data_IF_683537044276
#
_entry.id   IF_683537044276
#
_cell.length_a   1.000
_cell.length_b   1.000
_cell.length_c   1.000
_cell.angle_alpha   90.00
_cell.angle_beta   90.00
_cell.angle_gamma   90.00
#
_symmetry.space_group_name_H-M   'P 1'
#
loop_
_entity.id
_entity.type
_entity.pdbx_description
1 polymer ?
#
# COMPACT_ATOMS: atom_id res chain seq x y z
N UNK A 1 19.02 -22.12 -54.90
CA UNK A 1 18.06 -21.66 -54.48
C UNK A 1 18.16 -21.78 -52.88
N UNK A 2 18.06 -21.16 -52.15
CA UNK A 2 18.19 -21.22 -50.97
C UNK A 2 16.40 -20.24 -50.36
N UNK A 3 15.71 -21.66 -49.99
CA UNK A 3 15.11 -21.16 -49.21
C UNK A 3 15.08 -20.02 -47.73
N UNK A 4 14.86 -18.85 -47.79
CA UNK A 4 14.94 -17.81 -46.43
C UNK A 4 13.62 -18.89 -45.62
N UNK A 5 14.16 -18.72 -44.35
CA UNK A 5 13.45 -19.07 -43.28
C UNK A 5 12.08 -18.32 -42.70
N UNK A 6 10.84 -18.58 -43.62
CA UNK A 6 9.81 -18.11 -43.51
C UNK A 6 9.53 -17.42 -41.60
N UNK A 7 10.08 -15.94 -41.86
CA UNK A 7 9.77 -14.97 -40.74
C UNK A 7 8.46 -15.55 -40.00
N UNK A 8 8.27 -16.09 -38.87
CA UNK A 8 6.72 -15.77 -38.30
C UNK A 8 6.44 -14.45 -37.82
N UNK A 9 5.05 -15.25 -37.84
CA UNK A 9 4.25 -14.23 -37.77
C UNK A 9 4.24 -13.30 -36.29
N UNK A 10 4.94 -13.91 -35.25
CA UNK A 10 5.40 -13.05 -34.52
C UNK A 10 6.96 -12.77 -34.40
N UNK A 11 7.69 -13.05 -34.83
CA UNK A 11 9.26 -11.91 -35.40
C UNK A 11 9.07 -10.74 -35.78
N UNK A 12 8.75 -10.15 -34.66
CA UNK A 12 9.13 -8.71 -34.66
C UNK A 12 10.60 -8.25 -34.46
N UNK A 13 11.40 -7.99 -35.05
CA UNK A 13 12.79 -7.66 -35.21
C UNK A 13 12.59 -5.89 -34.81
N UNK A 14 11.61 -5.24 -35.05
CA UNK A 14 11.80 -3.69 -35.10
C UNK A 14 10.49 -2.98 -33.98
N UNK A 15 10.74 -2.44 -32.31
CA UNK A 15 10.14 -1.95 -31.93
C UNK A 15 10.13 -1.06 -31.96
N UNK A 16 8.80 -0.02 -32.55
CA UNK A 16 8.84 1.05 -32.17
C UNK A 16 8.95 2.11 -31.24
N UNK A 17 8.83 0.96 -29.97
CA UNK A 17 8.72 1.49 -28.14
C UNK A 17 10.26 1.64 -27.49
N UNK A 18 10.63 2.33 -27.32
CA UNK A 18 11.81 2.86 -26.83
C UNK A 18 12.22 1.95 -25.49
N UNK A 19 11.46 1.62 -24.93
CA UNK A 19 11.26 0.79 -23.66
C UNK A 19 10.43 0.02 -24.08
N UNK A 20 9.71 -1.48 -24.11
CA UNK A 20 8.28 -2.15 -23.92
C UNK A 20 8.23 -2.08 -22.71
N UNK A 21 8.77 -2.44 -21.51
CA UNK A 21 8.60 -2.65 -20.36
C UNK A 21 7.78 -2.01 -19.58
N UNK A 22 7.70 -0.10 -20.13
CA UNK A 22 6.38 0.65 -19.89
C UNK A 22 4.99 -0.24 -20.24
N UNK A 23 5.02 -1.43 -21.01
CA UNK A 23 3.66 -1.76 -20.90
C UNK A 23 3.31 -2.47 -19.63
N UNK A 24 4.60 -3.06 -18.99
CA UNK A 24 4.03 -3.94 -18.06
C UNK A 24 3.01 -3.77 -16.95
N UNK A 25 2.64 -4.31 -16.77
CA UNK A 25 1.50 -4.09 -15.15
C UNK A 25 2.12 -3.23 -14.00
N UNK A 26 3.60 -4.34 -14.03
CA UNK A 26 4.16 -3.91 -13.06
C UNK A 26 5.43 -3.21 -12.95
N UNK A 27 5.45 -2.02 -14.09
CA UNK A 27 6.39 -1.19 -14.07
C UNK A 27 6.32 0.34 -13.52
N UNK A 28 7.78 -0.15 -12.70
CA UNK A 28 7.70 1.10 -11.84
C UNK A 28 9.23 1.86 -12.77
N UNK A 29 8.65 3.60 -13.29
CA UNK A 29 9.71 4.13 -13.82
C UNK A 29 10.62 4.75 -12.75
N UNK A 30 11.69 4.47 -12.94
CA UNK A 30 12.64 5.13 -12.55
C UNK A 30 12.63 6.79 -12.01
N UNK A 31 11.91 7.57 -12.69
CA UNK A 31 12.23 8.84 -12.60
C UNK A 31 10.41 9.31 -12.50
N UNK A 32 9.81 9.95 -11.79
CA UNK A 32 8.69 10.61 -11.92
C UNK A 32 8.82 12.21 -12.29
N UNK A 33 8.02 12.21 -13.37
CA UNK A 33 8.58 13.59 -13.90
C UNK A 33 6.64 14.46 -13.51
N UNK A 34 7.28 15.53 -12.67
CA UNK A 34 6.31 16.31 -12.80
C UNK A 34 5.64 15.95 -11.16
N UNK A 35 6.13 15.48 -10.80
CA UNK A 35 5.43 14.56 -9.20
C UNK A 35 6.36 14.83 -8.39
N UNK A 36 7.66 15.64 -8.17
CA UNK A 36 8.85 15.44 -7.51
C UNK A 36 8.45 16.25 -6.02
N UNK A 37 7.48 17.14 -6.14
CA UNK A 37 6.91 17.52 -4.87
C UNK A 37 6.29 16.59 -3.74
N UNK A 38 5.20 15.79 -4.83
CA UNK A 38 3.93 15.07 -4.21
C UNK A 38 5.02 13.85 -3.33
N UNK A 39 6.40 13.44 -4.07
CA UNK A 39 6.82 12.14 -3.65
C UNK A 39 7.98 12.01 -2.59
N UNK A 40 8.14 14.06 -2.64
CA UNK A 40 9.30 14.65 -1.80
C UNK A 40 8.37 14.51 -0.26
N UNK A 41 7.33 14.94 -0.28
CA UNK A 41 5.99 14.93 1.29
C UNK A 41 6.01 13.04 1.24
N UNK A 42 5.55 12.58 0.55
CA UNK A 42 5.33 11.57 1.06
C UNK A 42 6.32 10.49 1.50
N UNK A 43 7.82 10.60 1.08
CA UNK A 43 9.31 10.30 1.57
C UNK A 43 9.47 11.00 2.67
N UNK A 44 8.88 12.45 2.99
CA UNK A 44 9.17 12.89 4.16
C UNK A 44 8.67 12.11 5.56
N UNK A 45 6.66 12.02 4.70
CA UNK A 45 6.53 10.80 6.01
C UNK A 45 6.68 9.86 6.03
N UNK A 46 7.38 9.00 5.26
CA UNK A 46 7.80 7.55 5.87
C UNK A 46 9.09 7.35 6.17
N UNK A 47 9.91 8.52 6.07
CA UNK A 47 11.62 8.55 6.79
C UNK A 47 11.76 8.27 8.20
N UNK A 48 10.79 8.72 9.16
CA UNK A 48 10.64 7.87 10.43
C UNK A 48 10.59 6.42 10.62
N UNK A 49 10.28 5.54 9.57
CA UNK A 49 10.18 4.24 9.44
C UNK A 49 11.61 3.80 9.47
N UNK A 50 12.33 4.17 8.48
CA UNK A 50 13.70 3.71 8.28
C UNK A 50 14.87 3.87 9.54
N UNK A 51 14.28 4.80 11.27
CA UNK A 51 14.99 4.91 11.88
C UNK A 51 13.91 4.19 13.51
N UNK A 52 13.42 3.51 12.89
CA UNK A 52 12.48 2.32 13.69
C UNK A 52 11.44 3.19 14.27
N UNK A 53 11.21 4.42 14.01
CA UNK A 53 10.18 4.93 14.62
C UNK A 53 9.06 5.15 13.86
N UNK A 54 7.87 5.04 14.47
CA UNK A 54 6.55 4.99 14.00
C UNK A 54 6.76 6.15 12.75
N UNK A 55 5.87 5.57 11.39
CA UNK A 55 6.21 6.91 10.36
C UNK A 55 4.62 7.78 10.14
N UNK A 56 4.33 8.37 9.84
CA UNK A 56 3.62 9.90 9.75
C UNK A 56 2.70 9.04 9.08
N UNK A 57 0.88 9.28 9.25
CA UNK A 57 -0.06 8.95 8.24
C UNK A 57 -0.27 9.80 7.25
N UNK A 58 -0.58 9.53 5.91
CA UNK A 58 -0.56 10.43 4.55
C UNK A 58 -1.54 10.32 3.62
N UNK A 59 -2.24 10.58 3.01
CA UNK A 59 -3.26 10.94 2.18
C UNK A 59 -3.16 10.67 0.79
N UNK A 60 -3.19 10.19 -0.03
CA UNK A 60 -2.83 10.74 -1.77
C UNK A 60 -4.46 10.21 -2.68
N UNK A 61 -4.37 11.56 -2.68
CA UNK A 61 -5.99 11.81 -3.82
C UNK A 61 -5.22 11.89 -4.97
N UNK A 62 -6.41 11.76 -6.11
CA UNK A 62 -6.17 11.69 -7.83
C UNK A 62 -7.28 11.10 -8.60
N UNK A 63 -7.66 11.91 -9.75
CA UNK A 63 -8.51 10.88 -10.47
C UNK A 63 -7.42 9.76 -10.81
N UNK A 64 -8.28 8.47 -11.97
CA UNK A 64 -7.70 7.50 -12.07
C UNK A 64 -6.29 7.32 -13.14
N UNK A 65 -5.47 6.89 -13.02
CA UNK A 65 -3.91 6.87 -13.92
C UNK A 65 -3.20 7.69 -13.66
N UNK A 66 -3.37 8.87 -12.96
CA UNK A 66 -2.42 10.01 -12.22
C UNK A 66 -1.12 9.38 -11.79
N UNK A 67 -0.66 7.49 -11.70
CA UNK A 67 0.27 6.81 -10.76
C UNK A 67 0.29 7.24 -9.53
N UNK A 68 -1.02 6.96 -8.74
CA UNK A 68 -0.98 7.12 -7.43
C UNK A 68 -0.45 5.07 -6.82
N UNK A 69 -0.81 4.66 -7.80
CA UNK A 69 0.01 3.08 -7.09
C UNK A 69 1.19 3.23 -7.43
N UNK A 70 1.63 3.43 -8.54
CA UNK A 70 3.39 3.44 -8.67
C UNK A 70 3.95 4.25 -8.12
N UNK A 71 3.76 5.12 -7.72
CA UNK A 71 4.67 6.38 -6.70
C UNK A 71 4.32 5.79 -5.12
N UNK A 72 3.17 4.30 -4.57
CA UNK A 72 3.86 3.91 -3.70
C UNK A 72 4.57 2.79 -3.88
N UNK A 73 4.65 1.88 -4.93
CA UNK A 73 5.35 0.71 -4.90
C UNK A 73 6.75 1.18 -4.76
N UNK A 74 6.81 2.37 -5.69
CA UNK A 74 8.22 2.63 -5.93
C UNK A 74 8.67 3.29 -4.39
N UNK A 75 8.38 4.22 -3.57
CA UNK A 75 8.39 4.28 -1.92
C UNK A 75 8.51 2.70 -1.29
N UNK A 76 7.94 1.89 -1.83
CA UNK A 76 8.13 0.68 -0.88
C UNK A 76 8.66 -0.10 -1.24
N UNK A 77 9.89 -0.01 -2.08
CA UNK A 77 10.91 -0.19 -3.09
C UNK A 77 12.01 0.15 -2.43
N UNK A 78 11.81 1.37 -2.55
CA UNK A 78 12.75 2.64 -1.63
C UNK A 78 13.56 1.95 0.02
N UNK A 79 12.58 1.76 0.73
CA UNK A 79 11.95 1.81 1.83
C UNK A 79 12.79 0.40 2.06
N UNK A 80 12.10 -0.73 1.38
CA UNK A 80 12.98 -2.20 1.51
C UNK A 80 14.21 -2.32 1.21
N UNK A 81 14.74 -1.19 0.16
CA UNK A 81 15.88 -1.18 -0.21
C UNK A 81 17.02 -0.53 0.86
N UNK A 82 16.31 0.55 1.73
CA UNK A 82 17.59 1.00 3.10
C UNK A 82 17.45 -0.02 3.96
N UNK A 83 16.31 -0.46 4.54
CA UNK A 83 16.32 -1.18 5.87
C UNK A 83 15.34 -2.40 5.75
N UNK A 84 15.41 -3.53 6.27
CA UNK A 84 14.85 -5.20 6.09
C UNK A 84 13.73 -4.47 7.55
N UNK A 85 14.06 -3.45 8.73
CA UNK A 85 13.39 -3.53 9.54
C UNK A 85 12.08 -2.84 9.25
N UNK A 86 11.66 -2.38 7.89
CA UNK A 86 10.43 -2.14 7.50
C UNK A 86 9.16 -2.60 6.45
N UNK A 87 8.64 -3.47 7.16
CA UNK A 87 7.76 -4.16 6.39
C UNK A 87 6.64 -3.68 5.57
N UNK A 88 6.63 -3.80 4.28
CA UNK A 88 5.42 -2.60 3.73
C UNK A 88 4.46 -3.25 2.43
N UNK A 89 3.36 -3.35 2.79
CA UNK A 89 2.29 -3.72 2.58
C UNK A 89 0.91 -2.87 1.64
N UNK A 90 0.94 -3.43 0.36
CA UNK A 90 -0.51 -2.72 0.08
C UNK A 90 -1.40 -3.65 -0.30
N UNK A 91 -2.61 -3.19 0.20
CA UNK A 91 -3.58 -4.08 -0.11
C UNK A 91 -4.65 -2.71 -1.24
N UNK A 92 -4.77 -3.43 -2.14
CA UNK A 92 -6.07 -3.09 -3.37
C UNK A 92 -7.25 -3.10 -2.87
N UNK A 93 -7.87 -1.98 -1.92
CA UNK A 93 -9.19 -2.34 -1.44
C UNK A 93 -10.76 -2.49 -2.53
N UNK A 94 -10.53 -2.41 -3.60
CA UNK A 94 -11.06 -3.33 -4.84
C UNK A 94 -11.57 -5.04 -4.47
N UNK A 95 -10.49 -5.27 -4.21
CA UNK A 95 -10.65 -6.79 -4.16
C UNK A 95 -10.72 -7.12 -2.70
N UNK A 96 -10.02 -6.18 -2.05
CA UNK A 96 -10.12 -6.33 -0.18
C UNK A 96 -10.82 -5.28 0.51
N UNK A 97 -12.36 -5.39 0.47
CA UNK A 97 -13.35 -4.16 0.20
C UNK A 97 -13.90 -4.47 1.88
N UNK A 98 -13.48 -5.60 2.59
CA UNK A 98 -13.72 -5.54 4.25
C UNK A 98 -12.62 -5.33 4.83
N UNK A 99 -12.93 -5.48 6.27
CA UNK A 99 -11.97 -5.20 7.00
C UNK A 99 -11.10 -6.77 7.34
N UNK A 100 -11.71 -7.72 7.77
CA UNK A 100 -11.09 -8.97 7.70
C UNK A 100 -10.33 -9.04 6.55
N UNK A 101 -10.34 -8.74 5.17
CA UNK A 101 -9.50 -9.10 4.08
C UNK A 101 -8.60 -8.44 4.09
N UNK A 102 -8.58 -6.92 4.29
CA UNK A 102 -7.83 -6.05 4.43
C UNK A 102 -6.23 -6.89 5.50
N UNK A 103 -7.11 -7.17 7.16
CA UNK A 103 -6.35 -7.68 7.40
C UNK A 103 -5.72 -8.78 7.44
N UNK A 104 -6.41 -9.92 6.67
CA UNK A 104 -5.46 -11.15 5.89
C UNK A 104 -4.36 -10.73 5.07
N UNK A 105 -4.88 -9.75 4.28
CA UNK A 105 -3.83 -9.74 3.26
C UNK A 105 -2.18 -8.80 4.20
N UNK A 106 -2.50 -8.11 5.74
CA UNK A 106 -1.76 -7.87 6.08
C UNK A 106 -0.60 -9.21 7.07
N UNK A 107 -1.76 -9.71 7.15
CA UNK A 107 -0.98 -10.95 7.66
C UNK A 107 -0.18 -11.78 6.16
N UNK A 108 -0.89 -11.64 5.21
CA UNK A 108 -0.11 -12.56 4.25
C UNK A 108 1.31 -11.78 4.47
N UNK A 109 1.62 -10.63 4.17
CA UNK A 109 2.31 -9.60 3.47
C UNK A 109 3.53 -9.40 5.02
N UNK A 110 3.33 -9.97 6.33
CA UNK A 110 4.23 -10.29 7.37
C UNK A 110 4.51 -11.68 7.73
N UNK A 111 3.99 -12.45 7.24
CA UNK A 111 3.97 -14.15 7.33
C UNK A 111 4.46 -15.01 6.18
N UNK A 112 4.48 -13.97 5.16
CA UNK A 112 5.06 -14.58 3.73
C UNK A 112 3.98 -15.83 3.18
N UNK A 113 2.57 -16.23 4.25
CA UNK A 113 1.44 -17.29 3.76
C UNK A 113 0.13 -16.58 4.55
N UNK A 114 -0.81 -17.29 4.00
CA UNK A 114 -2.69 -17.35 4.19
C UNK A 114 -2.78 -17.23 5.53
N UNK A 115 -3.95 -16.60 5.66
CA UNK A 115 -4.13 -17.07 7.60
C UNK A 115 -4.90 -18.02 7.42
N UNK A 116 -5.37 -18.80 8.14
CA UNK A 116 -6.18 -19.78 7.82
C UNK A 116 -7.59 -19.26 7.57
N UNK A 117 -7.71 -20.46 6.45
CA UNK A 117 -8.94 -20.07 5.89
C UNK A 117 -10.45 -20.06 6.85
N UNK A 118 -10.85 -20.60 8.22
CA UNK A 118 -11.81 -20.48 9.02
C UNK A 118 -11.18 -20.55 10.24
N UNK A 119 -12.10 -19.98 11.07
CA UNK A 119 -12.00 -20.15 12.83
C UNK A 119 -11.04 -18.58 13.18
N UNK A 120 -10.63 -17.91 12.34
CA UNK A 120 -9.71 -16.79 12.73
C UNK A 120 -10.40 -15.95 13.04
N UNK A 121 -10.49 -15.62 14.28
CA UNK A 121 -11.15 -13.56 14.62
C UNK A 121 -10.13 -12.26 13.53
N UNK A 122 -10.82 -11.55 13.42
CA UNK A 122 -10.40 -10.33 12.99
C UNK A 122 -9.01 -9.65 14.28
N UNK A 123 -9.72 -9.94 15.39
CA UNK A 123 -8.81 -9.68 16.53
C UNK A 123 -7.40 -10.29 16.69
N UNK A 124 -8.33 -11.40 16.65
CA UNK A 124 -6.50 -12.92 16.90
C UNK A 124 -5.74 -12.64 15.64
N UNK A 125 -6.15 -12.04 14.28
CA UNK A 125 -5.61 -11.95 13.00
C UNK A 125 -4.63 -10.59 13.50
N UNK A 126 -5.36 -9.66 13.84
CA UNK A 126 -4.58 -8.61 13.57
C UNK A 126 -3.48 -8.48 15.36
N UNK A 127 -3.90 -9.31 16.21
CA UNK A 127 -3.01 -9.50 17.63
C UNK A 127 -1.88 -10.26 17.16
N UNK A 128 -1.53 -11.12 16.07
CA UNK A 128 -0.51 -11.85 15.92
C UNK A 128 0.58 -11.03 15.00
N UNK A 129 -0.36 -10.27 14.09
CA UNK A 129 0.52 -9.30 12.78
C UNK A 129 1.16 -7.93 14.12
N UNK A 130 0.69 -7.38 15.50
CA UNK A 130 1.34 -6.74 15.75
C UNK A 130 2.24 -7.45 16.77
N UNK A 131 1.70 -8.04 17.55
CA UNK A 131 2.68 -9.11 18.45
C UNK A 131 3.99 -9.72 17.56
N UNK A 132 4.15 -9.91 16.40
CA UNK A 132 5.18 -9.89 15.49
C UNK A 132 6.22 -9.04 15.64
N UNK A 133 5.36 -8.06 14.76
CA UNK A 133 6.18 -6.30 14.24
C UNK A 133 6.83 -6.17 15.81
N UNK A 134 5.93 -6.33 17.48
CA UNK A 134 6.70 -5.55 18.66
C UNK A 134 7.83 -6.65 18.91
N UNK A 135 7.79 -7.72 18.55
CA UNK A 135 8.79 -8.96 19.09
C UNK A 135 10.05 -8.64 18.13
N UNK A 136 10.02 -8.50 16.86
CA UNK A 136 11.12 -8.21 15.91
C UNK A 136 11.37 -6.58 15.87
N UNK A 137 10.74 -6.00 16.88
CA UNK A 137 11.16 -4.31 17.02
C UNK A 137 10.89 -3.81 15.45
N UNK A 138 10.13 -4.08 14.94
CA UNK A 138 9.23 -3.42 13.18
C UNK A 138 8.74 -2.93 13.14
N UNK A 139 8.56 -2.26 12.12
CA UNK A 139 7.53 -0.79 11.57
C UNK A 139 6.77 -1.83 10.33
N UNK A 140 5.94 -1.42 10.16
CA UNK A 140 4.91 -1.34 9.74
C UNK A 140 3.96 -0.30 8.66
N UNK A 141 4.18 -0.19 7.70
CA UNK A 141 4.10 0.88 6.52
C UNK A 141 2.69 -0.03 6.18
N UNK A 142 1.66 0.52 6.01
CA UNK A 142 0.24 0.01 4.91
C UNK A 142 -0.25 0.94 4.16
N UNK A 143 -0.32 0.48 2.81
CA UNK A 143 -0.97 1.33 1.71
C UNK A 143 -2.46 0.72 1.79
N UNK A 144 -3.52 1.38 1.66
CA UNK A 144 -4.84 0.98 1.46
C UNK A 144 -5.08 1.92 0.14
N UNK A 145 -4.51 1.01 -1.04
CA UNK A 145 -5.40 1.57 -2.62
C UNK A 145 -6.98 1.53 -2.40
N UNK A 146 -7.26 2.28 -3.50
CA UNK A 146 -8.36 2.60 -4.19
C UNK A 146 -9.05 2.48 -2.71
N UNK A 147 -9.39 3.14 -1.90
CA UNK A 147 -10.10 3.15 -0.08
C UNK A 147 -11.31 3.66 0.11
N UNK A 148 -11.67 3.84 -1.39
CA UNK A 148 -13.13 4.02 -1.67
C UNK A 148 -13.92 2.99 -1.71
N UNK A 149 -13.22 1.83 -1.97
CA UNK A 149 -14.33 0.70 -1.72
C UNK A 149 -14.64 0.29 -0.65
N UNK A 150 -13.87 0.73 0.59
CA UNK A 150 -14.17 0.52 2.01
C UNK A 150 -15.24 1.16 1.99
N UNK A 151 -14.99 2.47 1.65
CA UNK A 151 -16.51 3.02 2.12
C UNK A 151 -18.01 3.00 1.61
N UNK A 152 -17.48 2.31 0.10
CA UNK A 152 -18.72 1.71 0.05
C UNK A 152 -19.43 0.58 0.66
N UNK A 153 -18.45 0.01 1.42
CA UNK A 153 -18.87 -1.16 2.36
C UNK A 153 -19.54 -1.15 3.87
N UNK A 154 -19.15 0.22 3.48
CA UNK A 154 -19.29 0.71 5.63
C UNK A 154 -18.17 0.34 6.34
N UNK A 155 -16.97 -0.10 5.44
CA UNK A 155 -15.78 -0.82 6.41
C UNK A 155 -14.69 0.23 6.90
N UNK A 156 -14.48 1.08 6.35
CA UNK A 156 -13.43 2.22 6.24
C UNK A 156 -12.97 2.83 7.25
N UNK A 157 -14.23 3.37 8.19
CA UNK A 157 -13.63 4.10 9.74
C UNK A 157 -13.66 2.94 10.61
N UNK A 158 -13.64 1.50 10.91
CA UNK A 158 -13.37 0.60 11.58
C UNK A 158 -11.99 -0.30 11.29
N UNK A 159 -11.64 -0.54 9.64
CA UNK A 159 -10.64 -0.69 9.39
C UNK A 159 -9.53 0.47 9.46
N UNK A 160 -9.38 1.63 9.31
CA UNK A 160 -8.74 2.46 9.83
C UNK A 160 -8.43 3.10 10.94
N UNK A 161 -9.30 2.95 12.23
CA UNK A 161 -9.94 2.95 13.62
C UNK A 161 -8.61 2.33 13.80
N UNK A 162 -9.00 0.71 13.44
CA UNK A 162 -7.87 0.05 13.63
C UNK A 162 -6.55 -0.10 13.87
N UNK A 163 -6.32 0.50 12.46
CA UNK A 163 -5.26 0.70 12.29
C UNK A 163 -3.96 2.04 12.88
N UNK A 164 -4.68 2.57 12.78
CA UNK A 164 -3.92 4.07 13.38
C UNK A 164 -4.18 3.99 14.82
N UNK A 165 -4.64 3.58 15.75
CA UNK A 165 -4.47 3.38 16.87
C UNK A 165 -4.33 1.94 17.54
N UNK A 166 -3.67 1.11 16.33
CA UNK A 166 -2.76 0.16 16.65
C UNK A 166 -2.02 0.20 18.12
N UNK A 167 -1.50 1.25 18.36
CA UNK A 167 -0.33 1.11 19.38
C UNK A 167 -1.23 1.71 20.66
N UNK A 168 -2.66 2.02 21.38
CA UNK A 168 -3.06 2.30 22.28
C UNK A 168 -3.32 0.87 22.53
N UNK A 169 -3.86 -0.30 21.68
CA UNK A 169 -4.29 -1.71 22.31
C UNK A 169 -2.68 -2.38 22.40
N UNK A 170 -2.02 -2.21 21.63
CA UNK A 170 -0.64 -2.94 21.33
C UNK A 170 0.47 -2.29 21.49
N UNK A 171 1.21 -1.63 22.45
CA UNK A 171 2.30 -1.37 23.33
C UNK A 171 3.26 -1.57 22.09
N UNK A 172 3.96 -0.38 21.62
CA UNK A 172 5.17 -0.87 20.93
C UNK A 172 4.83 -0.93 18.87
N UNK A 173 3.60 -1.15 18.58
CA UNK A 173 3.22 -1.29 17.53
C UNK A 173 3.55 0.35 16.71
N UNK A 174 4.75 -0.07 15.77
CA UNK A 174 4.77 1.34 14.82
C UNK A 174 3.99 1.08 13.36
N UNK A 175 2.92 1.60 13.40
CA UNK A 175 2.42 1.80 12.22
C UNK A 175 1.81 2.52 10.95
N UNK A 176 2.15 2.71 10.00
CA UNK A 176 2.04 4.08 9.50
C UNK A 176 0.73 3.79 8.20
N UNK A 177 -0.01 4.51 7.86
CA UNK A 177 -0.79 4.10 7.32
C UNK A 177 -1.17 5.35 5.56
N UNK A 178 -1.08 4.63 4.81
CA UNK A 178 -0.86 6.09 3.43
C UNK A 178 -2.82 5.00 2.73
N UNK A 179 -3.62 6.17 2.77
CA UNK A 179 -4.85 6.33 2.30
C UNK A 179 -4.32 6.76 0.94
N UNK A 180 -4.91 5.91 0.00
CA UNK A 180 -5.25 6.48 -1.75
C UNK A 180 -6.21 6.42 -1.92
N UNK A 181 -7.24 7.66 -2.42
CA UNK A 181 -8.19 7.68 -2.98
C UNK A 181 -8.22 8.20 -4.46
N UNK A 182 -8.87 7.14 -5.30
CA UNK A 182 -9.10 7.62 -7.08
C UNK A 182 -10.77 8.14 -7.16
N UNK A 183 -11.23 8.31 -5.99
CA UNK A 183 -12.59 8.97 -6.27
C UNK A 183 -12.21 10.84 -5.91
N UNK A 184 -12.56 11.34 -6.89
CA UNK A 184 -12.18 13.01 -6.61
C UNK A 184 -13.65 13.66 -5.80
N UNK A 185 -14.85 12.59 -5.54
CA UNK A 185 -15.99 13.30 -4.80
C UNK A 185 -16.03 13.19 -3.82
N UNK A 186 -15.45 11.92 -3.05
CA UNK A 186 -14.99 11.28 -2.29
C UNK A 186 -14.20 12.16 -1.13
N UNK A 187 -14.98 13.01 -0.34
CA UNK A 187 -13.97 13.54 0.76
C UNK A 187 -14.01 12.40 2.25
N UNK A 188 -12.89 11.66 1.83
CA UNK A 188 -12.59 10.61 2.70
C UNK A 188 -12.38 10.97 4.49
N UNK A 189 -11.72 12.42 4.72
CA UNK A 189 -11.78 13.16 6.22
C UNK A 189 -13.30 13.13 6.56
N UNK A 190 -14.09 13.48 5.79
CA UNK A 190 -15.43 14.24 6.16
C UNK A 190 -16.42 13.07 6.57
N UNK A 191 -16.31 11.56 5.51
CA UNK A 191 -16.80 10.30 5.32
C UNK A 191 -16.82 9.53 6.82
N UNK A 192 -15.28 9.82 7.47
CA UNK A 192 -14.98 9.08 8.53
C UNK A 192 -15.73 9.83 10.01
N UNK A 193 -15.39 8.57 10.69
CA UNK A 193 -15.83 8.74 12.16
C UNK A 193 -15.22 9.95 13.08
N UNK A 194 -15.87 10.59 13.85
CA UNK A 194 -14.86 11.68 14.18
C UNK A 194 -13.78 11.05 15.17
N UNK A 195 -13.75 10.01 15.83
CA UNK A 195 -12.49 8.61 16.52
C UNK A 195 -12.06 8.90 15.46
N UNK A 196 -11.83 8.53 14.05
CA UNK A 196 -10.95 8.40 13.12
C UNK A 196 -10.37 10.16 12.52
N UNK A 197 -11.18 10.79 12.26
CA UNK A 197 -10.93 12.24 12.02
C UNK A 197 -9.64 12.93 12.49
N UNK A 198 -9.82 12.80 14.54
CA UNK A 198 -9.08 13.15 14.90
C UNK A 198 -6.95 12.71 14.65
N UNK A 199 -7.05 11.67 14.27
CA UNK A 199 -5.71 10.87 14.13
C UNK A 199 -5.42 11.29 12.52
N UNK A 200 -6.33 11.94 11.57
CA UNK A 200 -5.46 12.02 10.02
C UNK A 200 -5.35 13.54 9.98
N UNK A 201 -6.33 14.46 11.39
CA UNK A 201 -5.79 16.18 11.38
C UNK A 201 -4.23 15.95 11.94
N UNK A 202 -3.55 16.95 11.09
CA UNK A 202 -2.11 17.21 11.38
C UNK A 202 -2.25 18.19 12.56
#
# INVERSE_FOLDING_TARGET
MSEDPEEGMLSWDESVFRDERVFEIDYVPETFQHRESQMRTLQYTLRPATRGSRPLNAMVRGPPGTGKTTAIQKLFGELRAETSDVHTVRVNCQMNATRYSVFARLFEGIFDYEPPASGISFKKLFGQVTEKLVEEDDVLVVALDDVNYLFYENEASDTLYSLLRAHEEYSGARIGVIVVSSDPSLDVIDELDSRVQSVFRP
#
